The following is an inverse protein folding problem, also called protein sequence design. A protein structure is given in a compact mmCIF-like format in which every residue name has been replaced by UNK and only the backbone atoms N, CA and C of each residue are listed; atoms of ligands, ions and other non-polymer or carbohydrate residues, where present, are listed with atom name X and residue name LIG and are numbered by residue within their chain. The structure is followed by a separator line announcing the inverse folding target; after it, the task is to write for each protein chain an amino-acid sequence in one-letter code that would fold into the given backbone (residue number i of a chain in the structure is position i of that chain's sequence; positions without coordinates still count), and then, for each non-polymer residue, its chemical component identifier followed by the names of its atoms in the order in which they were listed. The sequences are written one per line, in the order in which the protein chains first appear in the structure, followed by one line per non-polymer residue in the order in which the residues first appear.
data_IF_470178419802
#
_entry.id   IF_470178419802
#
_cell.length_a   1.000
_cell.length_b   1.000
_cell.length_c   1.000
_cell.angle_alpha   90.00
_cell.angle_beta   90.00
_cell.angle_gamma   90.00
#
_symmetry.space_group_name_H-M   'P 1'
#
loop_
_entity.id
_entity.type
_entity.pdbx_description
1 polymer ?
#
# COMPACT_ATOMS: atom_id res chain seq x y z
N UNK A 1 8.38 -9.04 -9.59
CA UNK A 1 8.05 -7.83 -9.97
C UNK A 1 9.01 -6.99 -9.90
N UNK A 2 10.19 -6.92 -9.37
CA UNK A 2 11.28 -6.05 -8.93
C UNK A 2 12.12 -6.28 -10.46
N UNK A 3 11.96 -7.80 -10.90
CA UNK A 3 13.21 -7.85 -12.09
C UNK A 3 12.53 -6.97 -13.43
N UNK A 4 11.19 -6.41 -12.94
CA UNK A 4 10.74 -5.32 -14.56
C UNK A 4 11.30 -4.36 -14.47
N UNK A 5 11.89 -3.54 -13.50
CA UNK A 5 12.64 -2.51 -13.56
C UNK A 5 14.21 -2.41 -13.61
N UNK A 6 14.49 -1.70 -14.92
CA UNK A 6 16.01 -2.35 -15.34
C UNK A 6 16.34 -0.62 -15.71
N UNK A 7 15.61 0.69 -15.48
CA UNK A 7 16.15 1.42 -16.27
C UNK A 7 16.43 2.30 -14.32
N UNK A 8 16.13 2.03 -13.10
CA UNK A 8 16.51 2.45 -11.54
C UNK A 8 17.37 2.04 -10.77
N UNK A 9 17.81 2.55 -9.97
CA UNK A 9 18.87 2.42 -9.14
C UNK A 9 17.90 1.93 -8.19
N UNK A 10 18.40 0.28 -7.51
CA UNK A 10 18.14 -0.04 -6.44
C UNK A 10 18.60 -0.07 -5.25
N UNK A 11 17.65 0.19 -4.31
CA UNK A 11 18.66 0.10 -3.00
C UNK A 11 18.20 -0.41 -2.05
N UNK A 12 18.45 -1.45 -1.36
CA UNK A 12 18.07 -2.47 -0.31
C UNK A 12 18.52 -1.64 1.43
N UNK A 13 17.46 -0.75 1.70
CA UNK A 13 17.27 -0.48 3.11
C UNK A 13 16.20 -0.24 3.49
N UNK A 14 16.04 -0.11 5.34
CA UNK A 14 14.53 0.41 5.48
C UNK A 14 14.03 1.33 5.23
N UNK A 15 12.88 1.51 4.80
CA UNK A 15 12.89 2.73 4.15
C UNK A 15 12.09 4.00 4.74
N UNK A 16 12.13 4.23 5.79
CA UNK A 16 11.88 4.62 6.70
C UNK A 16 13.72 5.73 7.29
N UNK A 17 14.11 4.80 7.09
CA UNK A 17 15.59 5.26 7.28
C UNK A 17 16.65 5.60 5.69
N UNK A 18 15.96 5.66 5.08
CA UNK A 18 16.63 5.69 3.53
C UNK A 18 16.85 6.81 3.86
N UNK A 19 18.07 6.92 3.13
CA UNK A 19 19.34 8.15 3.23
C UNK A 19 19.83 8.48 1.86
N UNK A 20 19.10 8.82 0.92
CA UNK A 20 20.02 9.69 -0.60
C UNK A 20 20.51 11.17 -0.35
N UNK A 21 22.04 10.94 -0.84
CA UNK A 21 22.15 12.18 -0.66
C UNK A 21 22.04 13.54 -2.47
N UNK A 22 20.67 12.76 -2.32
CA UNK A 22 19.58 13.15 -3.63
C UNK A 22 18.03 14.11 -3.30
N UNK A 23 17.87 14.90 -4.26
CA UNK A 23 16.95 15.33 -4.13
C UNK A 23 15.70 14.86 -5.27
N UNK A 24 14.61 14.35 -5.53
CA UNK A 24 13.61 14.43 -7.04
C UNK A 24 12.90 15.36 -6.73
N UNK A 25 12.30 15.69 -8.17
CA UNK A 25 11.00 16.59 -8.11
C UNK A 25 9.90 15.50 -8.07
N UNK A 26 9.69 14.43 -8.05
CA UNK A 26 8.66 13.68 -7.47
C UNK A 26 9.02 12.38 -6.88
N UNK A 27 8.52 11.77 -5.65
CA UNK A 27 9.03 11.18 -4.75
C UNK A 27 7.38 10.27 -4.23
N UNK A 28 7.85 8.93 -4.75
CA UNK A 28 5.62 7.95 -4.80
C UNK A 28 6.44 7.27 -3.29
N UNK A 29 5.36 7.46 -2.38
CA UNK A 29 5.21 6.55 -1.52
C UNK A 29 4.18 5.33 -1.96
N UNK A 30 4.29 4.43 -2.89
CA UNK A 30 3.79 2.87 -3.08
C UNK A 30 3.25 2.15 -2.08
N UNK A 31 2.57 1.09 -2.63
CA UNK A 31 2.39 -0.22 -1.92
C UNK A 31 1.22 0.29 -0.38
N UNK A 32 0.57 0.99 -0.77
CA UNK A 32 -0.42 1.69 0.51
C UNK A 32 0.34 1.62 1.94
N UNK A 33 1.42 1.82 1.67
CA UNK A 33 2.41 2.21 2.77
C UNK A 33 2.03 3.13 3.79
N UNK A 34 1.31 4.63 3.34
CA UNK A 34 1.00 4.98 4.27
C UNK A 34 -0.04 4.92 4.87
N UNK A 35 -0.66 3.69 5.12
CA UNK A 35 -1.74 3.31 6.01
C UNK A 35 -0.67 1.97 7.07
N UNK A 36 0.54 1.72 6.81
CA UNK A 36 1.73 0.79 8.38
C UNK A 36 0.40 0.85 9.39
N UNK A 37 0.37 0.02 9.86
CA UNK A 37 -0.39 -0.07 11.60
C UNK A 37 0.31 0.58 12.65
N UNK A 38 1.42 0.76 12.49
CA UNK A 38 2.79 1.37 13.52
C UNK A 38 3.11 2.76 13.06
N UNK A 39 2.63 3.64 13.60
CA UNK A 39 2.28 5.50 13.71
C UNK A 39 3.99 5.51 13.73
N UNK A 40 4.92 5.51 14.38
CA UNK A 40 6.29 5.85 13.90
C UNK A 40 6.55 4.81 12.82
N UNK A 41 6.53 4.15 11.74
CA UNK A 41 6.77 3.66 11.04
C UNK A 41 5.95 4.57 9.86
N UNK A 42 4.55 4.92 10.21
CA UNK A 42 4.24 5.74 9.12
C UNK A 42 4.82 7.45 8.85
N UNK A 43 5.16 7.52 10.12
CA UNK A 43 6.13 9.25 10.54
C UNK A 43 7.59 8.56 9.47
N UNK A 44 7.71 8.08 9.74
CA UNK A 44 9.23 7.63 9.44
C UNK A 44 8.97 7.72 7.86
N UNK A 45 8.62 6.95 7.04
CA UNK A 45 7.76 6.72 5.77
C UNK A 45 7.46 8.36 5.31
N UNK A 46 6.96 9.14 5.93
CA UNK A 46 6.29 10.09 5.66
C UNK A 46 8.11 11.42 5.39
N UNK A 47 8.27 11.21 6.48
CA UNK A 47 9.55 12.17 6.87
C UNK A 47 11.26 11.66 5.83
N UNK A 48 10.89 10.18 5.30
CA UNK A 48 11.77 10.30 4.04
C UNK A 48 11.42 10.85 2.68
N UNK A 49 10.10 10.83 2.91
CA UNK A 49 9.43 11.60 1.53
C UNK A 49 9.50 12.95 1.53
N UNK A 50 9.77 13.56 2.86
CA UNK A 50 9.82 15.17 3.07
C UNK A 50 11.39 15.37 2.79
N UNK A 51 12.81 14.80 2.84
CA UNK A 51 13.57 14.76 2.94
C UNK A 51 14.27 14.40 1.27
N UNK A 52 13.59 13.58 0.45
CA UNK A 52 13.81 13.45 -0.88
C UNK A 52 13.43 14.24 -2.01
N UNK A 53 12.08 14.55 -1.41
CA UNK A 53 10.88 15.55 -2.72
C UNK A 53 12.22 17.02 -2.61
N UNK A 54 12.21 17.57 -3.79
CA UNK A 54 12.97 19.22 -4.17
C UNK A 54 11.96 20.21 -3.73
N UNK A 55 12.52 21.15 -3.29
CA UNK A 55 11.53 22.66 -2.99
C UNK A 55 10.41 22.76 -3.70
N UNK A 56 10.12 22.49 -4.84
CA UNK A 56 9.19 22.60 -5.99
C UNK A 56 8.64 21.45 -6.06
N UNK A 57 9.02 19.74 -5.46
CA UNK A 57 9.22 19.23 -5.87
C UNK A 57 7.54 18.48 -5.56
N UNK A 58 6.88 17.36 -5.55
CA UNK A 58 5.73 16.64 -5.08
C UNK A 58 6.03 15.23 -4.73
N UNK A 59 4.99 14.96 -3.51
CA UNK A 59 5.55 13.48 -3.14
C UNK A 59 4.00 13.07 -3.53
N UNK A 60 4.11 12.10 -4.16
CA UNK A 60 2.54 11.12 -4.75
C UNK A 60 2.31 9.89 -3.32
N UNK A 61 1.38 9.88 -3.03
CA UNK A 61 0.86 8.62 -1.89
C UNK A 61 -0.03 8.23 -2.45
N UNK A 62 0.18 6.78 -2.40
CA UNK A 62 -1.08 5.65 -2.76
C UNK A 62 -1.63 5.32 -1.40
N UNK A 63 -2.95 5.67 -1.50
CA UNK A 63 -3.81 5.51 -0.21
C UNK A 63 -5.00 4.36 -0.77
N UNK A 64 -6.01 3.92 -0.12
CA UNK A 64 -6.71 2.98 0.12
C UNK A 64 -8.30 4.41 -0.95
N UNK A 65 -9.08 3.68 -1.37
CA UNK A 65 -10.31 4.68 -1.80
C UNK A 65 -10.97 4.84 -0.63
N UNK A 66 -11.70 5.90 -0.74
CA UNK A 66 -12.78 6.50 0.06
C UNK A 66 -13.81 5.84 0.02
N UNK A 67 -14.29 5.41 1.42
CA UNK A 67 -15.64 4.40 1.43
C UNK A 67 -15.09 2.60 1.20
N UNK A 68 -13.38 2.75 1.66
CA UNK A 68 -13.33 1.24 1.09
C UNK A 68 -13.87 -0.14 1.63
N UNK A 69 -14.23 -0.16 3.22
CA UNK A 69 -14.66 -0.39 4.18
C UNK A 69 -16.08 -0.59 4.91
N UNK A 70 -16.46 0.70 3.89
CA UNK A 70 -18.11 0.84 3.79
C UNK A 70 -19.02 -0.27 2.79
N UNK A 71 -20.02 -0.61 3.17
CA UNK A 71 -21.24 -0.98 2.40
C UNK A 71 -20.96 -2.22 2.02
N UNK A 72 -20.21 -3.26 3.14
CA UNK A 72 -19.77 -4.41 2.97
C UNK A 72 -20.76 -5.57 2.24
N UNK A 73 -20.46 -6.36 1.55
CA UNK A 73 -19.67 -6.90 0.91
C UNK A 73 -19.37 -6.51 -0.07
N UNK A 74 -18.51 -5.64 -0.57
CA UNK A 74 -18.13 -5.21 -1.99
C UNK A 74 -16.99 -6.21 -2.70
N UNK A 75 -17.60 -5.84 -4.46
CA UNK A 75 -16.75 -6.85 -5.32
C UNK A 75 -15.95 -5.70 -6.44
N UNK A 76 -14.87 -6.62 -7.00
CA UNK A 76 -14.62 -5.96 -8.09
C UNK A 76 -13.52 -6.94 -8.69
N UNK A 77 -14.01 -6.29 -10.22
CA UNK A 77 -13.38 -7.07 -11.75
C UNK A 77 -11.70 -7.01 -11.21
N UNK A 78 -11.08 -8.09 -11.26
CA UNK A 78 -9.75 -8.32 -11.99
C UNK A 78 -9.98 -8.66 -13.09
N UNK A 79 -8.15 -8.97 -13.57
CA UNK A 79 -7.56 -9.58 -14.74
C UNK A 79 -7.46 -11.15 -14.32
N UNK A 80 -8.49 -11.95 -14.54
CA UNK A 80 -8.37 -13.60 -14.10
C UNK A 80 -9.34 -13.69 -13.34
N UNK A 81 -10.07 -12.84 -12.91
CA UNK A 81 -11.34 -13.18 -11.50
C UNK A 81 -12.23 -12.20 -11.23
N UNK A 82 -12.33 -12.38 -9.81
CA UNK A 82 -12.90 -11.55 -8.89
C UNK A 82 -12.46 -11.21 -7.42
N UNK A 83 -12.29 -10.28 -6.98
CA UNK A 83 -11.67 -9.72 -5.83
C UNK A 83 -13.51 -9.61 -4.77
N UNK A 84 -13.58 -9.83 -3.71
CA UNK A 84 -14.65 -9.51 -3.16
C UNK A 84 -13.94 -9.44 -1.11
N UNK A 85 -14.44 -8.16 -1.12
CA UNK A 85 -13.90 -7.79 0.79
C UNK A 85 -15.25 -8.13 1.11
N UNK A 86 -15.87 -8.94 1.88
CA UNK A 86 -16.59 -9.33 2.47
C UNK A 86 -17.15 -8.94 4.03
N UNK A 87 -16.12 -8.71 5.16
CA UNK A 87 -16.09 -7.94 6.29
C UNK A 87 -14.96 -7.07 6.41
N UNK A 88 -14.68 -6.25 7.23
CA UNK A 88 -13.92 -5.67 8.35
C UNK A 88 -14.19 -5.41 9.29
N UNK A 89 -13.57 -6.01 10.08
CA UNK A 89 -13.55 -6.00 11.74
C UNK A 89 -12.66 -5.43 12.57
N UNK A 90 -12.82 -4.38 13.30
CA UNK A 90 -11.58 -3.06 13.78
C UNK A 90 -10.96 -4.59 15.48
N UNK A 91 -9.31 -4.33 15.08
CA UNK A 91 -8.64 -5.08 15.60
C UNK A 91 -7.75 -4.26 16.81
N UNK A 92 -7.55 -3.51 16.50
CA UNK A 92 -7.02 -2.08 17.38
C UNK A 92 -7.20 -0.69 17.22
N UNK A 93 -6.57 0.19 17.25
CA UNK A 93 -6.64 1.44 16.91
C UNK A 93 -6.56 1.64 15.66
N UNK A 94 -6.66 2.33 15.03
CA UNK A 94 -6.56 2.35 13.25
C UNK A 94 -6.20 1.08 12.68
N UNK A 95 -6.51 0.05 13.29
CA UNK A 95 -6.09 -1.47 12.34
C UNK A 95 -7.44 -2.23 12.15
N UNK A 96 -6.93 -2.61 11.24
CA UNK A 96 -8.44 -3.88 10.21
C UNK A 96 -8.38 -5.29 10.40
N UNK A 97 -8.62 -6.11 10.73
CA UNK A 97 -9.04 -7.34 9.95
C UNK A 97 -9.98 -7.07 8.89
N UNK A 98 -9.60 -7.85 7.53
CA UNK A 98 -10.31 -7.82 6.11
C UNK A 98 -10.20 -9.08 5.84
N UNK A 99 -11.74 -9.62 5.96
CA UNK A 99 -11.58 -10.73 5.06
C UNK A 99 -11.83 -10.42 3.89
N UNK A 100 -11.17 -11.25 2.92
CA UNK A 100 -11.46 -11.07 1.22
C UNK A 100 -11.21 -12.17 0.50
N UNK A 101 -12.20 -12.73 -0.85
CA UNK A 101 -12.93 -13.67 -1.31
C UNK A 101 -11.82 -13.50 -2.63
N UNK A 102 -11.03 -14.33 -2.87
CA UNK A 102 -10.63 -14.19 -4.60
C UNK A 102 -11.63 -15.70 -4.98
N UNK A 103 -12.16 -15.45 -6.70
CA UNK A 103 -12.93 -15.75 -7.44
C UNK A 103 -12.04 -15.76 -8.68
N UNK A 104 -10.77 -16.66 -8.75
CA UNK A 104 -9.96 -16.89 -10.07
C UNK A 104 -10.29 -18.01 -11.21
N UNK A 105 -10.43 -17.80 -12.54
CA UNK A 105 -10.66 -18.75 -13.26
C UNK A 105 -10.79 -20.04 -13.22
N UNK A 106 -11.02 -21.25 -13.05
CA UNK A 106 -10.81 -22.34 -13.02
C UNK A 106 -10.07 -23.07 -11.89
N UNK A 107 -10.26 -22.34 -10.63
CA UNK A 107 -10.02 -22.14 -9.33
C UNK A 107 -11.32 -22.34 -8.14
N UNK A 108 -11.12 -23.32 -7.28
CA UNK A 108 -11.97 -23.09 -5.88
C UNK A 108 -11.55 -21.91 -5.26
N UNK A 109 -12.41 -21.12 -4.31
CA UNK A 109 -12.56 -20.23 -3.86
C UNK A 109 -11.23 -19.99 -2.62
N UNK A 110 -10.49 -19.13 -2.96
CA UNK A 110 -9.54 -19.10 -1.89
C UNK A 110 -9.31 -17.95 -0.93
N UNK A 111 -9.26 -18.35 0.58
CA UNK A 111 -9.60 -17.22 1.60
C UNK A 111 -8.24 -16.78 2.37
N UNK A 112 -8.00 -15.61 2.10
CA UNK A 112 -6.96 -14.45 2.64
C UNK A 112 -7.33 -13.69 3.15
N UNK A 113 -6.77 -13.83 5.29
CA UNK A 113 -7.14 -12.47 5.73
C UNK A 113 -6.38 -11.26 5.23
N UNK A 114 -6.31 -9.88 5.27
CA UNK A 114 -5.39 -8.81 4.85
C UNK A 114 -5.05 -7.97 6.45
N UNK A 115 -4.19 -7.81 7.03
CA UNK A 115 -4.37 -6.58 8.19
C UNK A 115 -3.72 -5.28 7.34
N UNK A 116 -4.68 -4.42 7.81
CA UNK A 116 -4.46 -2.81 7.13
C UNK A 116 -4.78 -1.90 8.22
#
# INVERSE_FOLDING_TARGET
MLERVRGARTVCSPMEELDLDERFDVVLLGSLLVHAGDPHVRQGLLRTCRRHVADEGCVLIQRESEGRHENLPQERKIAGGLVRVVSTDPEGPGVRSVYVEYVLRGSIPRRAAVFS
#
